data_IF_792561715794
#
_entry.id   IF_792561715794
#
_cell.length_a   1.000
_cell.length_b   1.000
_cell.length_c   1.000
_cell.angle_alpha   90.00
_cell.angle_beta   90.00
_cell.angle_gamma   90.00
#
_symmetry.space_group_name_H-M   'P 1'
#
loop_
_entity.id
_entity.type
_entity.pdbx_description
1 polymer ?
#
# COMPACT_ATOMS: atom_id res chain seq x y z
N UNK A 1 -12.32 -8.44 20.13
CA UNK A 1 -12.18 -9.81 20.20
C UNK A 1 -12.03 -10.23 18.66
N UNK A 2 -11.65 -11.46 18.46
CA UNK A 2 -11.78 -12.35 17.25
C UNK A 2 -12.47 -13.33 17.65
N UNK A 3 -14.19 -13.05 17.70
CA UNK A 3 -14.51 -14.41 17.36
C UNK A 3 -14.63 -16.09 16.76
N UNK A 4 -13.77 -17.10 17.46
CA UNK A 4 -13.96 -17.96 16.84
C UNK A 4 -15.08 -18.69 16.07
N UNK A 5 -14.66 -19.17 14.78
CA UNK A 5 -15.73 -19.84 14.27
C UNK A 5 -16.57 -20.86 14.74
N UNK A 6 -17.08 -21.45 14.58
CA UNK A 6 -18.27 -22.63 15.26
C UNK A 6 -18.36 -23.47 14.01
N UNK A 7 -18.60 -24.93 14.11
CA UNK A 7 -18.54 -25.93 12.76
C UNK A 7 -19.92 -25.78 12.52
N UNK A 8 -20.96 -25.16 13.76
CA UNK A 8 -22.30 -24.91 12.81
C UNK A 8 -22.56 -23.54 12.26
N UNK A 9 -21.56 -22.71 12.56
CA UNK A 9 -21.33 -21.29 11.54
C UNK A 9 -21.03 -21.83 10.32
N UNK A 10 -20.25 -22.79 10.28
CA UNK A 10 -19.30 -23.13 9.16
C UNK A 10 -20.34 -23.81 8.20
N UNK A 11 -21.21 -24.63 8.91
CA UNK A 11 -21.97 -25.36 8.36
C UNK A 11 -23.55 -24.58 7.78
N UNK A 12 -23.56 -23.98 8.32
CA UNK A 12 -24.95 -22.64 7.74
C UNK A 12 -24.31 -21.50 6.39
N UNK A 13 -23.01 -21.28 6.53
CA UNK A 13 -22.22 -20.99 5.56
C UNK A 13 -22.09 -21.64 4.36
N UNK A 14 -22.15 -22.79 4.41
CA UNK A 14 -21.88 -23.83 3.19
C UNK A 14 -23.34 -24.16 2.33
N UNK A 15 -24.25 -24.08 3.74
CA UNK A 15 -25.41 -24.54 3.18
C UNK A 15 -26.08 -23.20 2.44
N UNK A 16 -25.87 -21.95 2.93
CA UNK A 16 -26.09 -20.82 1.99
C UNK A 16 -25.69 -20.89 1.14
N UNK A 17 -24.49 -21.00 0.74
CA UNK A 17 -23.81 -20.69 -0.23
C UNK A 17 -24.30 -21.78 -1.51
N UNK A 18 -24.59 -23.06 -1.17
CA UNK A 18 -25.02 -23.60 -2.16
C UNK A 18 -26.19 -23.44 -2.38
N UNK A 19 -27.56 -22.91 -1.69
CA UNK A 19 -28.52 -22.32 -2.14
C UNK A 19 -28.33 -20.95 -2.67
N UNK A 20 -26.91 -20.50 -3.13
CA UNK A 20 -26.44 -18.93 -4.13
C UNK A 20 -27.11 -17.56 -3.37
N UNK A 21 -27.72 -18.36 -2.02
CA UNK A 21 -27.83 -17.29 -0.90
C UNK A 21 -26.88 -15.49 -0.73
N UNK A 22 -27.26 -14.14 -1.05
CA UNK A 22 -25.96 -13.13 -1.02
C UNK A 22 -25.42 -13.48 0.41
N UNK A 23 -23.85 -13.18 0.84
CA UNK A 23 -23.35 -13.43 1.94
C UNK A 23 -23.97 -12.40 3.08
N UNK A 24 -24.49 -10.82 2.47
CA UNK A 24 -24.69 -9.49 3.64
C UNK A 24 -25.76 -10.56 4.28
N UNK A 25 -26.60 -11.59 3.70
CA UNK A 25 -28.13 -12.31 4.54
C UNK A 25 -27.54 -13.19 5.77
N UNK A 26 -26.23 -14.21 5.03
CA UNK A 26 -25.86 -14.88 5.88
C UNK A 26 -25.31 -14.18 7.00
N UNK A 27 -24.46 -12.66 6.88
CA UNK A 27 -23.84 -12.76 7.61
C UNK A 27 -25.12 -12.05 8.53
N UNK A 28 -25.64 -11.53 8.45
CA UNK A 28 -27.22 -11.00 9.51
C UNK A 28 -27.68 -12.42 10.33
N UNK A 29 -27.98 -13.45 9.44
CA UNK A 29 -28.30 -14.95 10.50
C UNK A 29 -27.06 -15.14 11.34
N UNK A 30 -25.75 -14.57 10.91
CA UNK A 30 -24.60 -15.35 12.06
C UNK A 30 -24.50 -14.51 12.94
N UNK A 31 -24.88 -13.24 13.01
CA UNK A 31 -24.63 -11.97 13.50
C UNK A 31 -23.04 -11.42 13.31
N UNK A 32 -22.43 -11.79 12.37
CA UNK A 32 -21.06 -11.51 12.13
C UNK A 32 -20.83 -10.71 11.05
N UNK A 33 -20.16 -9.61 11.58
CA UNK A 33 -19.64 -8.87 10.27
C UNK A 33 -19.19 -9.14 9.23
N UNK A 34 -20.08 -8.66 8.04
CA UNK A 34 -19.78 -8.65 6.32
C UNK A 34 -18.77 -8.96 5.75
N UNK A 35 -17.50 -8.34 6.27
CA UNK A 35 -16.38 -8.65 5.69
C UNK A 35 -15.43 -9.74 6.11
N UNK A 36 -15.79 -10.58 7.34
CA UNK A 36 -15.54 -11.37 7.91
C UNK A 36 -15.65 -12.66 7.69
N UNK A 37 -17.11 -12.41 7.16
CA UNK A 37 -18.41 -13.79 6.38
C UNK A 37 -17.66 -14.11 5.03
N UNK A 38 -16.88 -12.81 4.54
CA UNK A 38 -16.48 -12.90 3.18
C UNK A 38 -14.95 -13.75 3.07
N UNK A 39 -14.32 -13.27 4.11
CA UNK A 39 -13.34 -13.68 4.10
C UNK A 39 -13.15 -15.12 5.06
N UNK A 40 -14.10 -15.63 5.74
CA UNK A 40 -14.12 -17.10 6.03
C UNK A 40 -14.64 -17.63 4.69
N UNK A 41 -16.08 -17.29 4.24
CA UNK A 41 -16.42 -18.05 2.71
C UNK A 41 -14.89 -18.49 1.77
N UNK A 42 -14.13 -17.26 1.75
CA UNK A 42 -13.39 -17.16 1.35
C UNK A 42 -12.07 -18.35 1.60
N UNK A 43 -11.64 -18.79 2.67
CA UNK A 43 -10.97 -20.01 3.13
C UNK A 43 -11.41 -21.25 3.31
N UNK A 44 -13.11 -21.18 2.99
CA UNK A 44 -13.49 -22.67 2.62
C UNK A 44 -13.57 -23.16 1.37
N UNK A 45 -13.27 -22.49 0.38
CA UNK A 45 -13.72 -22.35 -0.64
C UNK A 45 -15.28 -22.38 -1.61
N UNK A 46 -15.45 -21.66 -0.62
CA UNK A 46 -17.09 -21.82 -0.77
C UNK A 46 -17.26 -20.16 -1.57
N UNK A 47 -16.57 -18.90 -1.11
CA UNK A 47 -16.37 -18.01 -2.45
C UNK A 47 -15.75 -18.36 -3.64
N UNK A 48 -16.53 -19.38 -4.16
CA UNK A 48 -16.41 -19.33 -5.68
C UNK A 48 -16.97 -17.81 -6.34
N UNK A 49 -16.49 -16.60 -6.30
CA UNK A 49 -16.13 -15.55 -7.64
C UNK A 49 -16.03 -16.31 -8.42
N UNK A 50 -16.87 -16.31 -9.06
CA UNK A 50 -17.18 -16.91 -10.76
C UNK A 50 -16.41 -16.13 -11.28
N UNK A 51 -14.94 -16.49 -11.17
CA UNK A 51 -13.57 -16.26 -11.81
C UNK A 51 -13.84 -16.46 -13.08
N UNK A 52 -14.06 -16.03 -13.77
CA UNK A 52 -15.15 -16.71 -15.25
C UNK A 52 -13.57 -16.24 -16.13
N UNK A 53 -12.79 -17.65 -16.21
CA UNK A 53 -11.66 -17.43 -17.04
C UNK A 53 -11.42 -17.07 -18.65
N UNK A 54 -10.54 -15.93 -18.26
CA UNK A 54 -10.65 -15.48 -20.00
C UNK A 54 -10.19 -16.28 -20.76
N UNK A 55 -11.26 -16.94 -21.57
CA UNK A 55 -10.80 -18.26 -22.33
C UNK A 55 -10.65 -16.94 -23.98
N UNK A 56 -10.17 -17.33 -24.91
CA UNK A 56 -9.08 -16.77 -25.67
C UNK A 56 -10.34 -15.97 -26.40
N UNK A 57 -11.44 -16.32 -27.15
CA UNK A 57 -12.39 -16.13 -27.72
C UNK A 57 -12.74 -14.54 -26.87
N UNK A 58 -13.10 -14.42 -25.69
CA UNK A 58 -13.56 -13.58 -24.92
C UNK A 58 -12.23 -12.31 -25.22
N UNK A 59 -11.25 -12.93 -25.10
CA UNK A 59 -9.90 -11.74 -25.19
C UNK A 59 -9.50 -11.42 -26.38
N UNK A 60 -9.97 -12.61 -27.34
CA UNK A 60 -10.08 -11.25 -28.63
C UNK A 60 -11.01 -10.54 -28.94
N UNK A 61 -12.43 -11.06 -28.99
CA UNK A 61 -13.38 -9.73 -28.46
C UNK A 61 -12.84 -8.67 -27.86
N UNK A 62 -12.54 -8.87 -26.39
CA UNK A 62 -11.84 -7.90 -25.91
C UNK A 62 -11.16 -6.96 -26.88
N UNK A 63 -9.95 -7.16 -27.41
CA UNK A 63 -9.30 -6.45 -28.58
C UNK A 63 -10.25 -5.44 -29.53
N UNK A 64 -10.96 -6.62 -30.27
CA UNK A 64 -11.41 -5.96 -31.46
C UNK A 64 -12.65 -4.68 -30.97
N UNK A 65 -13.44 -4.94 -29.39
CA UNK A 65 -14.04 -3.75 -29.19
C UNK A 65 -13.30 -2.60 -29.00
N UNK A 66 -11.72 -2.59 -28.22
CA UNK A 66 -10.71 -1.42 -27.64
C UNK A 66 -10.48 -0.89 -29.14
N UNK A 67 -10.11 -1.35 -30.21
CA UNK A 67 -9.74 -0.96 -30.84
C UNK A 67 -10.77 -0.64 -32.21
N UNK A 68 -12.13 -1.02 -32.11
CA UNK A 68 -13.14 -0.30 -32.32
C UNK A 68 -13.09 1.40 -32.76
N UNK A 69 -13.37 1.97 -33.73
CA UNK A 69 -13.69 3.66 -34.09
C UNK A 69 -14.86 3.66 -34.13
N UNK A 70 -15.62 4.74 -33.48
CA UNK A 70 -14.98 5.18 -32.13
C UNK A 70 -14.59 4.11 -31.01
N UNK A 71 -13.70 4.83 -29.85
CA UNK A 71 -13.62 4.15 -29.00
C UNK A 71 -14.82 3.89 -27.89
N UNK A 72 -15.15 2.89 -27.80
CA UNK A 72 -16.18 2.04 -26.80
C UNK A 72 -15.39 2.29 -25.61
N UNK A 73 -16.70 3.12 -24.46
CA UNK A 73 -16.66 3.70 -23.02
C UNK A 73 -15.96 1.83 -22.02
N UNK A 74 -15.61 1.55 -21.42
CA UNK A 74 -14.81 0.46 -20.69
C UNK A 74 -16.79 -0.01 -20.16
N UNK A 75 -17.79 1.26 -19.61
CA UNK A 75 -19.33 0.35 -19.29
C UNK A 75 -19.72 -0.42 -20.07
N UNK A 76 -19.44 0.15 -21.63
CA UNK A 76 -20.08 -1.04 -23.18
C UNK A 76 -19.68 -1.88 -22.82
N UNK A 77 -18.24 -2.18 -23.39
CA UNK A 77 -16.85 -3.24 -23.41
C UNK A 77 -17.58 -4.26 -22.36
N UNK A 78 -18.19 -3.50 -21.39
CA UNK A 78 -18.19 -4.82 -19.38
C UNK A 78 -19.84 -4.91 -19.96
N UNK A 79 -20.89 -4.57 -20.70
CA UNK A 79 -22.11 -4.78 -20.64
C UNK A 79 -22.24 -6.00 -21.85
N UNK A 80 -21.52 -6.08 -23.20
CA UNK A 80 -21.14 -6.98 -24.05
C UNK A 80 -20.82 -7.83 -24.04
N UNK A 81 -19.62 -7.78 -23.36
CA UNK A 81 -18.57 -9.31 -22.42
C UNK A 81 -18.97 -9.99 -21.68
N UNK A 82 -20.46 -9.16 -20.69
CA UNK A 82 -21.09 -9.82 -19.49
C UNK A 82 -20.12 -9.82 -18.11
N UNK A 83 -18.82 -8.91 -18.65
CA UNK A 83 -17.96 -8.73 -17.18
C UNK A 83 -18.17 -7.69 -16.34
N UNK A 84 -17.57 -7.44 -15.10
CA UNK A 84 -17.57 -6.20 -14.79
C UNK A 84 -16.30 -5.61 -14.59
N UNK A 85 -16.72 -3.79 -15.01
CA UNK A 85 -15.82 -2.99 -15.64
C UNK A 85 -14.12 -3.45 -15.15
N UNK A 86 -14.21 -3.42 -13.59
CA UNK A 86 -12.96 -3.49 -12.90
C UNK A 86 -12.27 -5.18 -13.81
N UNK A 87 -13.18 -6.15 -13.91
CA UNK A 87 -12.06 -7.06 -14.43
C UNK A 87 -11.92 -6.82 -15.96
N UNK A 88 -12.45 -6.35 -16.97
CA UNK A 88 -12.35 -5.33 -18.27
C UNK A 88 -11.52 -5.30 -18.03
N UNK A 89 -11.03 -3.45 -17.25
CA UNK A 89 -10.05 -2.80 -16.89
C UNK A 89 -8.72 -3.69 -16.60
N UNK A 90 -8.74 -4.58 -15.54
CA UNK A 90 -7.56 -5.20 -15.23
C UNK A 90 -7.11 -6.42 -16.45
N UNK A 91 -8.17 -6.49 -16.95
CA UNK A 91 -7.03 -7.62 -18.11
C UNK A 91 -6.69 -6.97 -19.45
N UNK A 92 -7.53 -5.15 -19.51
CA UNK A 92 -6.72 -4.54 -20.60
C UNK A 92 -5.44 -4.10 -19.86
N UNK A 93 -5.00 -3.30 -18.80
CA UNK A 93 -4.14 -3.39 -18.44
C UNK A 93 -3.08 -5.23 -18.57
N UNK A 94 -3.22 -5.87 -17.99
CA UNK A 94 -2.50 -7.53 -18.06
C UNK A 94 -2.06 -7.52 -19.81
N UNK A 95 -3.21 -7.50 -20.71
CA UNK A 95 -2.70 -7.03 -21.89
C UNK A 95 -2.16 -6.05 -22.49
N UNK A 96 -1.67 -5.12 -21.64
CA UNK A 96 -0.98 -4.23 -22.51
C UNK A 96 -2.02 -2.69 -22.94
N UNK A 97 -3.51 -3.04 -23.46
CA UNK A 97 -4.04 -2.67 -24.26
C UNK A 97 -4.36 -1.03 -23.90
N UNK A 98 -3.84 -0.38 -22.68
CA UNK A 98 -4.59 0.48 -21.97
C UNK A 98 -3.44 1.77 -22.63
N UNK A 99 -2.20 1.44 -23.03
CA UNK A 99 -1.52 2.37 -23.60
C UNK A 99 -1.84 2.72 -25.30
N UNK A 100 -2.30 1.79 -25.55
CA UNK A 100 -2.82 1.98 -27.38
C UNK A 100 -4.01 2.48 -27.26
N UNK A 101 -5.13 3.04 -26.61
CA UNK A 101 -5.94 3.67 -26.43
C UNK A 101 -5.93 5.10 -26.68
N UNK A 102 -6.25 5.87 -27.60
CA UNK A 102 -5.92 7.15 -27.33
C UNK A 102 -7.68 7.53 -26.10
N UNK A 103 -6.69 7.72 -24.98
CA UNK A 103 -7.63 8.53 -24.14
C UNK A 103 -8.06 9.83 -24.17
N UNK A 104 -7.49 10.85 -25.03
CA UNK A 104 -8.10 12.14 -25.40
C UNK A 104 -9.37 11.37 -26.10
N UNK A 105 -9.69 10.45 -27.45
CA UNK A 105 -11.08 10.45 -27.75
C UNK A 105 -11.90 10.00 -26.84
N UNK A 106 -11.75 9.39 -25.97
CA UNK A 106 -12.66 8.81 -24.65
C UNK A 106 -12.79 10.09 -23.98
N UNK A 107 -12.10 10.69 -23.62
CA UNK A 107 -12.73 12.12 -22.85
C UNK A 107 -13.59 13.35 -23.84
N UNK A 108 -13.12 13.41 -24.79
CA UNK A 108 -14.34 14.07 -26.06
C UNK A 108 -15.13 13.04 -25.87
N UNK A 109 -15.40 12.13 -25.93
CA UNK A 109 -16.83 11.25 -26.44
C UNK A 109 -17.44 11.24 -25.30
N UNK A 110 -16.68 11.16 -24.11
CA UNK A 110 -17.24 10.46 -22.71
C UNK A 110 -18.07 12.47 -22.09
N UNK A 111 -16.98 13.49 -22.36
CA UNK A 111 -17.63 15.02 -22.36
C UNK A 111 -18.69 15.12 -23.18
N UNK A 112 -19.18 14.75 -24.21
CA UNK A 112 -19.97 14.83 -25.34
C UNK A 112 -21.10 14.41 -25.02
N UNK A 113 -21.14 13.01 -24.47
CA UNK A 113 -22.24 12.18 -23.67
C UNK A 113 -22.89 12.95 -22.59
N UNK A 114 -21.53 13.49 -21.64
CA UNK A 114 -22.37 14.38 -20.33
C UNK A 114 -23.07 15.47 -20.97
N UNK A 115 -22.50 16.03 -21.57
CA UNK A 115 -22.94 17.38 -22.51
C UNK A 115 -24.22 17.47 -23.14
N UNK A 116 -25.09 16.34 -23.33
CA UNK A 116 -26.14 16.11 -23.70
C UNK A 116 -27.37 16.56 -22.66
N UNK A 117 -28.55 17.53 -22.76
CA UNK A 117 -28.94 18.08 -21.79
C UNK A 117 -29.79 17.84 -21.18
N UNK A 118 -30.02 16.81 -19.95
CA UNK A 118 -30.97 16.08 -19.52
C UNK A 118 -31.95 16.98 -19.86
N UNK A 119 -33.01 16.01 -20.66
CA UNK A 119 -34.65 16.53 -21.10
C UNK A 119 -35.15 16.32 -19.56
N UNK A 120 -36.13 17.21 -19.11
CA UNK A 120 -36.44 18.02 -18.18
C UNK A 120 -37.64 17.11 -18.19
N UNK A 121 -37.41 15.93 -17.38
CA UNK A 121 -38.68 15.25 -17.38
C UNK A 121 -39.57 15.74 -16.40
N UNK A 122 -40.92 16.55 -17.39
CA UNK A 122 -42.31 16.66 -16.66
C UNK A 122 -42.51 15.83 -15.96
N UNK A 123 -42.66 16.49 -14.81
CA UNK A 123 -43.69 15.68 -13.47
C UNK A 123 -43.97 16.44 -12.81
N UNK A 124 -45.52 17.60 -12.74
CA UNK A 124 -46.34 16.87 -12.68
C UNK A 124 -46.43 17.12 -11.03
N UNK A 125 -46.65 18.30 -10.55
CA UNK A 125 -47.94 18.93 -9.79
C UNK A 125 -47.84 17.75 -8.16
N UNK A 126 -47.97 18.66 -7.51
CA UNK A 126 -48.70 18.60 -6.32
C UNK A 126 -48.77 17.98 -4.93
N UNK A 127 -48.67 18.44 -3.29
CA UNK A 127 -48.60 19.77 -3.35
C UNK A 127 -48.26 19.43 -1.49
N UNK A 128 -47.53 20.46 -0.88
CA UNK A 128 -47.59 21.32 0.69
C UNK A 128 -47.76 20.20 1.88
N UNK A 129 -46.07 20.89 2.26
CA UNK A 129 -46.68 20.51 3.74
C UNK A 129 -45.35 21.78 4.95
N UNK A 130 -45.87 22.13 5.25
CA UNK A 130 -45.35 23.30 6.31
C UNK A 130 -44.03 22.86 7.26
N UNK A 131 -42.93 24.04 7.29
CA UNK A 131 -42.41 24.60 8.50
C UNK A 131 -41.42 25.85 8.15
N UNK A 132 -42.53 27.40 8.01
CA UNK A 132 -41.59 27.96 8.64
C UNK A 132 -41.17 28.44 10.04
N UNK A 133 -40.08 27.83 10.56
CA UNK A 133 -38.97 28.27 11.48
C UNK A 133 -39.39 29.95 12.13
N UNK A 134 -40.23 30.49 12.80
CA UNK A 134 -40.58 31.45 13.51
C UNK A 134 -39.65 32.79 13.67
N UNK A 135 -39.21 33.95 12.78
CA UNK A 135 -38.11 35.05 13.34
C UNK A 135 -39.06 35.98 13.76
N UNK A 136 -38.78 36.25 15.19
CA UNK A 136 -39.00 37.79 16.29
C UNK A 136 -39.82 38.58 15.19
N UNK A 137 -41.05 39.38 16.16
CA UNK A 137 -41.12 40.89 15.44
C UNK A 137 -40.64 41.89 15.91
N UNK A 138 -39.71 42.61 15.51
CA UNK A 138 -39.18 43.50 15.67
C UNK A 138 -40.38 45.03 16.11
N UNK A 139 -40.46 45.29 17.10
CA UNK A 139 -41.31 46.29 17.33
C UNK A 139 -40.44 47.47 17.40
N UNK A 140 -41.48 48.20 15.85
CA UNK A 140 -41.06 49.96 15.59
C UNK A 140 -41.57 50.46 16.48
N UNK A 141 -40.72 51.84 16.84
CA UNK A 141 -41.26 52.34 17.43
C UNK A 141 -41.70 53.74 16.83
N UNK A 142 -43.11 54.07 17.44
CA UNK A 142 -43.80 55.05 16.56
C UNK A 142 -43.73 56.13 17.10
N UNK A 143 -43.79 56.70 15.29
CA UNK A 143 -43.15 58.16 14.85
C UNK A 143 -44.41 59.30 15.71
N UNK A 144 -44.12 60.18 15.70
CA UNK A 144 -45.51 61.51 16.31
C UNK A 144 -45.94 62.03 14.83
N UNK A 145 -47.03 62.15 15.01
CA UNK A 145 -47.76 62.53 14.11
C UNK A 145 -47.32 64.24 14.00
N UNK A 146 -46.34 64.95 13.33
CA UNK A 146 -46.28 65.95 12.69
C UNK A 146 -47.11 66.68 11.82
N UNK A 147 -47.96 67.47 11.99
CA UNK A 147 -48.54 68.14 11.55
C UNK A 147 -47.82 69.41 10.48
N UNK A 148 -47.76 68.92 8.98
CA UNK A 148 -47.31 68.75 7.73
C UNK A 148 -48.50 70.35 7.54
N UNK A 149 -47.90 71.47 7.67
CA UNK A 149 -48.47 72.98 7.22
C UNK A 149 -48.73 72.50 5.68
N UNK A 150 -49.53 72.43 5.05
CA UNK A 150 -49.54 73.18 3.41
C UNK A 150 -49.10 74.27 2.96
N UNK A 151 -47.52 74.47 2.99
CA UNK A 151 -47.20 75.52 2.51
C UNK A 151 -47.62 75.90 0.62
N UNK A 152 -47.94 76.61 0.24
CA UNK A 152 -48.33 76.80 -1.25
C UNK A 152 -47.24 77.04 -1.79
N UNK A 153 -46.66 75.85 -2.40
CA UNK A 153 -45.56 75.98 -3.52
C UNK A 153 -46.14 76.51 -4.55
N UNK A 154 -45.06 77.42 -5.19
CA UNK A 154 -45.74 78.45 -6.38
C UNK A 154 -45.10 77.62 -7.54
N UNK A 155 -46.00 77.60 -8.66
CA UNK A 155 -45.36 76.39 -9.82
C UNK A 155 -43.79 77.09 -10.54
N UNK A 156 -42.90 76.55 -9.71
CA UNK A 156 -41.28 76.38 -10.77
C UNK A 156 -41.98 75.77 -12.17
N UNK A 157 -41.85 76.42 -13.32
CA UNK A 157 -41.55 76.26 -15.15
C UNK A 157 -39.70 75.99 -14.95
N UNK A 158 -39.47 74.32 -14.52
CA UNK A 158 -38.49 73.66 -14.78
C UNK A 158 -38.94 73.03 -16.22
N UNK A 159 -37.43 73.61 -16.61
CA UNK A 159 -37.46 72.67 -17.88
C UNK A 159 -37.19 71.47 -18.12
N UNK A 160 -38.07 70.00 -18.39
CA UNK A 160 -38.66 68.81 -17.83
C UNK A 160 -37.09 68.02 -18.95
N UNK A 161 -36.18 68.73 -19.92
CA UNK A 161 -35.02 67.90 -20.29
C UNK A 161 -34.44 67.98 -19.27
N UNK A 162 -33.91 69.36 -19.07
CA UNK A 162 -32.80 69.18 -18.13
C UNK A 162 -32.62 68.05 -16.60
N UNK A 163 -33.92 68.48 -15.83
CA UNK A 163 -34.44 67.48 -15.06
C UNK A 163 -34.05 66.17 -15.56
N UNK A 164 -34.22 65.27 -16.55
CA UNK A 164 -34.14 64.19 -17.23
C UNK A 164 -32.36 63.71 -17.35
N UNK A 165 -31.49 64.52 -17.71
CA UNK A 165 -30.71 64.52 -18.24
C UNK A 165 -29.85 64.40 -16.54
N UNK A 166 -30.01 65.17 -15.70
CA UNK A 166 -29.88 65.17 -14.50
C UNK A 166 -30.19 63.74 -13.34
N UNK A 167 -31.56 63.09 -14.23
CA UNK A 167 -31.38 61.85 -13.11
C UNK A 167 -30.85 60.93 -13.90
N UNK A 168 -30.35 60.75 -15.38
CA UNK A 168 -29.84 59.85 -15.77
C UNK A 168 -28.51 59.97 -15.29
N UNK A 169 -27.40 60.90 -14.96
CA UNK A 169 -25.97 61.17 -14.79
C UNK A 169 -26.05 60.50 -13.33
N UNK A 170 -27.07 60.93 -12.36
CA UNK A 170 -27.47 60.32 -11.56
C UNK A 170 -27.28 59.04 -11.28
N UNK A 171 -28.23 58.19 -11.90
CA UNK A 171 -28.09 57.23 -12.05
C UNK A 171 -27.06 56.52 -12.45
N UNK A 172 -26.20 57.36 -13.60
CA UNK A 172 -24.94 56.36 -14.03
C UNK A 172 -23.40 56.09 -12.77
N UNK A 173 -24.08 57.38 -12.45
CA UNK A 173 -22.60 57.88 -10.44
C UNK A 173 -23.37 56.51 -9.77
N UNK A 174 -24.79 56.23 -9.44
CA UNK A 174 -24.83 55.41 -9.16
C UNK A 174 -24.72 54.24 -9.16
N UNK A 175 -24.77 53.58 -10.28
CA UNK A 175 -24.63 52.37 -11.37
C UNK A 175 -23.04 52.21 -10.74
N UNK A 176 -22.24 52.82 -11.52
CA UNK A 176 -20.55 53.25 -11.60
C UNK A 176 -20.18 53.16 -10.35
N UNK A 177 -20.36 53.73 -9.03
CA UNK A 177 -20.39 53.51 -7.58
C UNK A 177 -20.94 52.34 -6.97
N UNK A 178 -22.03 51.40 -7.48
CA UNK A 178 -22.19 50.28 -7.29
C UNK A 178 -21.31 49.39 -7.74
N UNK A 179 -21.00 49.16 -8.83
CA UNK A 179 -19.85 48.30 -9.57
C UNK A 179 -18.25 48.82 -8.93
N UNK A 180 -17.61 49.72 -8.56
CA UNK A 180 -16.44 50.13 -7.64
C UNK A 180 -16.59 48.92 -6.75
N UNK A 181 -17.94 49.21 -5.84
CA UNK A 181 -17.99 48.16 -4.66
C UNK A 181 -17.93 47.01 -4.99
N UNK A 182 -18.56 46.25 -5.91
CA UNK A 182 -18.51 45.02 -6.28
C UNK A 182 -17.68 44.30 -6.31
N UNK A 183 -16.79 45.08 -7.62
CA UNK A 183 -15.33 44.39 -7.69
C UNK A 183 -14.59 44.92 -6.45
N UNK A 184 -14.37 45.80 -5.77
CA UNK A 184 -13.10 45.88 -4.54
C UNK A 184 -13.80 44.75 -3.28
N UNK A 185 -15.42 44.50 -3.43
CA UNK A 185 -15.47 43.05 -2.61
C UNK A 185 -15.07 42.03 -3.39
N UNK A 186 -15.01 41.64 -4.66
CA UNK A 186 -14.82 40.63 -5.02
C UNK A 186 -13.36 40.38 -4.91
N UNK A 187 -12.23 41.44 -5.16
CA UNK A 187 -10.79 41.38 -5.26
C UNK A 187 -10.27 41.22 -3.30
N UNK A 188 -11.27 41.85 -2.29
CA UNK A 188 -11.09 41.34 -0.98
C UNK A 188 -11.05 39.71 -0.99
N UNK A 189 -12.00 39.18 -1.76
CA UNK A 189 -12.55 37.87 -1.67
C UNK A 189 -11.87 37.38 -2.30
N UNK A 190 -11.15 36.90 -3.45
CA UNK A 190 -9.80 36.61 -4.25
C UNK A 190 -8.49 36.71 -2.68
N UNK A 191 -8.05 37.90 -2.67
CA UNK A 191 -7.10 38.03 -1.80
C UNK A 191 -7.41 37.26 -0.35
N UNK A 192 -8.25 37.82 0.09
CA UNK A 192 -7.72 36.49 1.11
C UNK A 192 -8.18 35.08 1.15
N UNK A 193 -8.58 34.51 -0.12
CA UNK A 193 -8.73 33.16 -1.02
C UNK A 193 -7.37 32.42 -0.98
N UNK A 194 -6.89 33.44 -1.92
CA UNK A 194 -5.14 33.14 -1.92
C UNK A 194 -4.50 33.32 -1.07
N UNK A 195 -4.50 34.29 0.52
CA UNK A 195 -4.12 33.94 1.41
C UNK A 195 -4.32 32.88 2.63
N UNK A 196 -5.34 32.66 1.90
CA UNK A 196 -5.93 30.99 3.09
C UNK A 196 -5.23 30.13 2.19
N UNK A 197 -5.21 29.78 0.72
CA UNK A 197 -4.39 28.57 0.19
C UNK A 197 -2.56 28.74 -0.01
N UNK A 198 -2.13 29.94 0.15
CA UNK A 198 -1.13 30.39 0.87
C UNK A 198 -0.66 29.34 1.98
N UNK A 199 -1.26 29.42 2.96
CA UNK A 199 -1.62 29.38 4.40
C UNK A 199 -1.88 27.74 4.37
N UNK A 200 -2.41 27.29 3.97
CA UNK A 200 -2.83 25.42 3.85
C UNK A 200 -2.09 24.83 3.34
N UNK A 201 -1.19 25.13 2.18
CA UNK A 201 0.13 25.17 1.14
C UNK A 201 1.43 24.73 2.09
N UNK A 202 1.70 26.01 3.37
CA UNK A 202 2.58 25.94 4.46
C UNK A 202 2.24 24.61 5.47
N UNK A 203 0.91 24.62 5.44
CA UNK A 203 0.60 23.33 6.48
C UNK A 203 0.84 22.21 6.11
N UNK A 204 0.41 22.12 4.72
CA UNK A 204 0.97 20.76 3.64
C UNK A 204 2.69 20.74 3.86
N UNK A 205 3.19 21.29 3.59
CA UNK A 205 4.66 21.75 3.50
C UNK A 205 5.37 21.21 4.68
N UNK A 206 5.04 21.75 5.60
CA UNK A 206 5.19 21.55 7.41
C UNK A 206 4.78 19.56 7.68
N UNK A 207 3.73 19.21 6.85
CA UNK A 207 3.02 18.15 7.06
C UNK A 207 4.15 17.04 6.70
N UNK A 208 4.59 17.68 5.09
CA UNK A 208 5.70 16.67 4.52
C UNK A 208 7.15 16.11 5.33
N UNK A 209 7.57 17.76 5.32
CA UNK A 209 8.73 17.67 6.76
C UNK A 209 8.90 16.80 8.03
N UNK A 210 7.93 16.91 8.57
CA UNK A 210 7.64 15.93 9.88
C UNK A 210 7.13 14.63 8.92
N UNK A 211 7.15 13.93 7.89
CA UNK A 211 7.21 12.72 7.51
C UNK A 211 8.18 12.47 6.94
N UNK A 212 9.65 12.82 6.25
CA UNK A 212 10.31 12.90 5.67
C UNK A 212 11.49 12.53 6.97
N UNK A 213 11.11 13.74 7.97
CA UNK A 213 11.76 13.56 9.03
C UNK A 213 11.53 12.11 9.97
N UNK A 214 10.75 11.63 10.38
CA UNK A 214 10.09 10.23 10.51
C UNK A 214 10.18 9.03 10.07
N UNK A 215 11.16 9.25 8.39
CA UNK A 215 11.28 7.97 7.60
C UNK A 215 12.67 8.10 8.27
N UNK A 216 13.38 8.84 7.91
CA UNK A 216 14.68 9.42 8.43
C UNK A 216 14.99 8.85 9.93
N UNK A 217 14.25 9.35 10.47
CA UNK A 217 14.25 8.50 12.44
C UNK A 217 14.34 6.95 12.13
N UNK A 218 12.98 6.35 11.03
CA UNK A 218 13.26 5.23 11.15
C UNK A 218 13.93 4.43 10.50
N UNK A 219 14.80 4.79 9.78
CA UNK A 219 15.65 4.06 8.78
C UNK A 219 17.03 4.34 9.85
N UNK A 220 17.62 5.51 10.73
CA UNK A 220 18.55 5.21 11.07
C UNK A 220 18.02 4.27 12.27
N UNK A 221 16.83 3.73 12.76
CA UNK A 221 16.83 3.24 14.10
C UNK A 221 16.89 1.73 13.25
N UNK A 222 16.32 1.19 12.25
CA UNK A 222 16.98 -0.14 11.29
C UNK A 222 18.24 0.01 11.44
N UNK A 223 19.67 0.81 10.38
CA UNK A 223 20.57 0.56 11.24
C UNK A 223 20.94 0.51 12.17
N UNK A 224 20.53 1.27 13.21
CA UNK A 224 20.93 0.82 14.96
C UNK A 224 20.43 -0.84 15.35
N UNK A 225 19.19 -1.27 14.46
CA UNK A 225 19.11 -2.29 15.01
C UNK A 225 19.97 -3.68 13.73
N UNK A 226 20.22 -3.58 12.86
CA UNK A 226 20.65 -3.85 11.98
C UNK A 226 22.15 -3.87 12.94
N UNK A 227 23.01 -3.43 13.17
CA UNK A 227 24.33 -2.75 13.77
C UNK A 227 24.16 -3.76 15.07
N UNK A 228 23.43 -4.00 16.22
CA UNK A 228 22.91 -4.73 17.21
C UNK A 228 23.13 -6.33 16.88
N UNK A 229 21.97 -6.36 15.90
CA UNK A 229 21.72 -7.65 15.14
C UNK A 229 23.29 -8.04 14.90
N UNK A 230 24.46 -7.56 14.43
CA UNK A 230 24.85 -8.32 13.64
C UNK A 230 26.23 -8.11 14.71
N UNK A 231 26.42 -7.57 16.15
CA UNK A 231 26.94 -7.67 16.87
C UNK A 231 26.96 -9.20 17.86
N UNK A 232 25.51 -9.29 17.79
CA UNK A 232 24.94 -10.10 19.01
C UNK A 232 25.25 -11.28 17.94
N UNK A 233 24.99 -11.47 16.71
CA UNK A 233 25.26 -12.64 15.38
C UNK A 233 26.61 -12.72 15.75
N UNK A 234 28.31 -11.70 16.12
CA UNK A 234 29.32 -12.21 16.19
C UNK A 234 29.87 -12.69 17.38
N UNK A 235 28.91 -12.58 18.00
CA UNK A 235 29.10 -12.77 19.90
C UNK A 235 28.39 -14.15 19.97
N UNK A 236 27.79 -14.72 19.07
CA UNK A 236 27.09 -16.18 19.04
C UNK A 236 28.51 -17.50 18.64
N UNK A 237 28.68 -16.14 17.53
CA UNK A 237 29.41 -17.33 16.50
C UNK A 237 31.27 -17.40 17.44
N UNK A 238 31.25 -16.43 18.29
CA UNK A 238 32.38 -16.49 19.22
C UNK A 238 32.35 -17.54 20.18
N UNK A 239 30.97 -17.60 20.71
CA UNK A 239 30.70 -18.70 21.80
C UNK A 239 30.53 -19.49 21.46
N UNK A 240 29.97 -20.15 20.25
CA UNK A 240 30.08 -21.67 19.33
C UNK A 240 31.17 -22.20 18.73
N UNK A 241 31.87 -20.89 18.56
CA UNK A 241 33.57 -21.28 18.25
C UNK A 241 34.40 -22.01 19.13
N UNK A 242 33.94 -21.43 20.74
CA UNK A 242 34.40 -21.65 22.28
C UNK A 242 33.86 -23.08 22.28
N UNK A 243 32.89 -23.38 22.70
CA UNK A 243 32.33 -25.14 22.50
C UNK A 243 33.02 -25.83 21.83
N UNK A 244 32.78 -25.32 20.39
CA UNK A 244 33.31 -26.22 19.19
C UNK A 244 35.34 -26.01 19.93
N UNK A 245 35.93 -25.67 20.31
CA UNK A 245 37.30 -25.51 20.69
C UNK A 245 37.30 -26.88 21.67
N UNK A 246 37.01 -26.50 23.27
CA UNK A 246 36.29 -27.04 23.85
C UNK A 246 35.89 -28.41 24.02
N UNK A 247 34.85 -29.36 23.08
CA UNK A 247 34.64 -30.22 22.54
C UNK A 247 35.62 -30.74 21.78
N UNK A 248 36.65 -30.24 21.17
CA UNK A 248 37.87 -31.11 20.13
C UNK A 248 39.16 -31.14 21.62
N UNK A 249 39.24 -30.15 22.67
CA UNK A 249 39.90 -30.43 23.78
C UNK A 249 39.87 -31.73 24.55
N UNK A 250 38.55 -31.79 24.79
CA UNK A 250 38.12 -32.67 25.56
C UNK A 250 37.96 -34.28 24.74
N UNK A 251 37.73 -34.13 23.31
CA UNK A 251 38.17 -35.26 22.63
C UNK A 251 39.75 -35.58 22.92
N UNK A 252 40.23 -34.92 22.17
CA UNK A 252 41.77 -35.31 22.43
C UNK A 252 41.91 -36.06 23.88
N UNK A 253 41.71 -35.13 24.93
CA UNK A 253 42.26 -35.60 26.32
C UNK A 253 41.78 -37.03 26.69
N UNK A 254 40.52 -37.50 25.99
CA UNK A 254 39.63 -39.08 26.08
C UNK A 254 40.96 -39.63 25.15
N UNK A 255 41.65 -39.17 23.93
CA UNK A 255 42.17 -40.33 23.01
C UNK A 255 43.78 -40.64 24.05
N UNK A 256 44.08 -39.13 24.83
CA UNK A 256 45.13 -39.58 25.37
C UNK A 256 44.63 -40.31 26.54
N UNK A 257 43.61 -40.65 27.04
CA UNK A 257 43.10 -41.41 28.31
C UNK A 257 43.13 -42.64 27.44
N UNK A 258 42.50 -42.97 26.06
CA UNK A 258 42.44 -44.12 26.29
C UNK A 258 43.69 -44.93 25.50
N UNK A 259 44.61 -44.13 25.15
CA UNK A 259 46.01 -44.68 24.19
C UNK A 259 46.68 -44.70 25.51
N UNK A 260 47.18 -44.24 27.17
CA UNK A 260 47.89 -44.33 28.19
C UNK A 260 46.82 -45.90 28.90
N UNK A 261 45.40 -46.22 28.80
CA UNK A 261 45.03 -47.22 29.22
C UNK A 261 45.32 -48.58 28.14
N UNK A 262 45.07 -47.99 27.35
CA UNK A 262 45.72 -49.20 26.47
C UNK A 262 47.43 -49.34 26.55
N UNK A 263 48.26 -48.55 26.80
CA UNK A 263 49.83 -49.00 27.46
C UNK A 263 49.68 -50.08 28.28
N UNK A 264 49.04 -49.45 29.30
CA UNK A 264 48.80 -50.37 30.46
C UNK A 264 48.42 -51.54 30.81
N UNK A 265 47.47 -52.02 29.71
CA UNK A 265 46.83 -52.89 28.98
C UNK A 265 47.99 -53.96 28.87
N UNK A 266 49.08 -53.18 27.88
CA UNK A 266 50.31 -53.87 26.79
C UNK A 266 51.21 -54.35 28.20
N UNK A 267 51.31 -53.07 28.60
CA UNK A 267 52.71 -53.63 29.88
C UNK A 267 52.00 -54.73 30.82
N UNK A 268 51.02 -54.55 31.62
CA UNK A 268 50.16 -55.61 32.26
C UNK A 268 50.46 -56.91 31.40
N UNK A 269 49.91 -57.02 30.40
CA UNK A 269 49.92 -58.58 29.41
C UNK A 269 51.54 -58.65 29.66
N UNK A 270 52.49 -58.06 29.04
CA UNK A 270 54.25 -58.20 29.21
C UNK A 270 54.54 -58.96 30.19
N UNK A 271 53.93 -57.97 31.65
CA UNK A 271 54.59 -58.84 32.71
C UNK A 271 54.21 -60.05 33.00
N UNK A 272 53.05 -60.46 32.96
CA UNK A 272 52.20 -61.68 32.80
C UNK A 272 52.96 -63.03 32.01
N UNK A 273 53.27 -62.05 30.85
CA UNK A 273 53.78 -63.23 29.80
C UNK A 273 55.40 -63.58 29.99
N UNK A 274 56.00 -62.55 30.96
CA UNK A 274 57.45 -62.91 31.14
C UNK A 274 57.44 -63.65 32.52
N UNK A 275 56.62 -63.55 33.73
CA UNK A 275 55.99 -64.82 34.59
C UNK A 275 56.16 -65.65 33.98
N UNK A 276 54.91 -65.91 32.36
CA UNK A 276 54.33 -67.10 32.20
C UNK A 276 55.65 -68.08 31.84
N UNK A 277 56.56 -67.47 31.20
CA UNK A 277 57.85 -67.20 31.15
C UNK A 277 59.41 -68.14 31.52
N UNK A 278 58.79 -67.30 32.88
CA UNK A 278 59.99 -67.65 33.79
C UNK A 278 58.95 -68.83 34.43
N UNK A 279 57.85 -69.12 34.29
CA UNK A 279 57.53 -70.45 35.02
C UNK A 279 57.58 -71.61 34.05
N UNK A 280 57.83 -71.32 32.69
CA UNK A 280 58.05 -72.25 32.38
C UNK A 280 59.22 -72.71 31.80
N UNK A 281 60.22 -71.89 32.53
CA UNK A 281 61.90 -72.40 32.27
C UNK A 281 61.59 -72.89 33.32
N UNK A 282 61.38 -72.50 34.97
CA UNK A 282 61.24 -73.82 36.08
C UNK A 282 60.96 -75.11 35.95
N UNK A 283 59.45 -74.91 34.88
CA UNK A 283 59.15 -76.24 34.82
C UNK A 283 60.22 -76.90 34.03
N UNK A 284 60.44 -76.23 33.09
CA UNK A 284 61.65 -77.14 32.08
C UNK A 284 62.69 -77.48 32.44
N UNK A 285 63.46 -76.72 33.77
CA UNK A 285 64.79 -77.27 35.00
C UNK A 285 64.43 -78.67 35.49
N UNK A 286 62.88 -78.33 36.13
CA UNK A 286 62.28 -79.20 36.18
C UNK A 286 61.94 -80.43 35.59
N UNK A 287 61.72 -80.58 34.71
CA UNK A 287 61.28 -81.64 33.75
C UNK A 287 62.67 -82.43 32.98
N UNK A 288 63.67 -81.71 32.90
CA UNK A 288 65.24 -82.10 32.30
C UNK A 288 65.79 -83.36 32.76
N UNK A 289 65.05 -83.74 33.92
CA UNK A 289 65.68 -84.99 34.40
C UNK A 289 64.94 -86.50 34.21
N UNK A 290 64.48 -86.23 33.44
CA UNK A 290 64.09 -87.86 32.49
C UNK A 290 63.74 -87.42 30.99
N UNK A 291 64.29 -88.42 30.45
CA UNK A 291 64.18 -89.66 29.22
C UNK A 291 64.58 -88.64 27.69
N UNK A 292 65.53 -89.10 27.22
CA UNK A 292 65.79 -89.82 26.24
C UNK A 292 65.02 -90.50 25.22
N UNK A 293 65.15 -90.58 24.28
CA UNK A 293 65.09 -91.45 23.12
C UNK A 293 64.05 -91.49 22.50
N UNK A 294 63.38 -90.63 21.39
CA UNK A 294 63.26 -91.39 20.01
C UNK A 294 62.62 -90.87 18.93
N UNK A 295 62.85 -90.93 17.87
CA UNK A 295 61.86 -90.74 16.10
C UNK A 295 61.22 -91.14 16.55
N UNK A 296 60.29 -91.09 14.83
CA UNK A 296 60.35 -91.39 13.72
C UNK A 296 59.51 -90.57 13.05
N UNK A 297 59.30 -91.20 11.26
CA UNK A 297 59.05 -90.45 10.23
C UNK A 297 58.13 -89.85 9.33
N UNK A 298 57.93 -89.26 8.56
CA UNK A 298 57.35 -89.29 7.19
C UNK A 298 55.90 -89.67 6.85
N UNK A 299 54.94 -89.20 6.57
CA UNK A 299 53.91 -89.54 5.21
C UNK A 299 53.30 -88.45 4.55
N UNK A 300 52.95 -88.40 3.65
CA UNK A 300 52.43 -87.34 2.34
C UNK A 300 50.84 -87.09 2.23
N UNK A 301 49.89 -86.39 1.86
CA UNK A 301 48.50 -86.15 1.24
C UNK A 301 48.21 -84.85 0.78
N UNK A 302 48.61 -84.12 -0.47
CA UNK A 302 47.35 -84.20 -1.62
C UNK A 302 46.49 -83.04 -1.67
N UNK A 303 46.14 -82.52 -2.62
CA UNK A 303 45.81 -80.95 -2.98
C UNK A 303 44.23 -81.14 -3.19
N UNK A 304 43.05 -79.89 -3.21
CA UNK A 304 42.59 -79.29 -4.54
C UNK A 304 42.35 -78.04 -4.28
N UNK A 305 43.46 -77.16 -4.92
CA UNK A 305 42.35 -76.92 -7.15
C UNK A 305 41.04 -76.23 -6.86
N UNK A 306 40.40 -75.21 -6.95
CA UNK A 306 39.53 -74.73 -7.64
C UNK A 306 40.15 -73.10 -8.13
N UNK A 307 39.53 -73.11 -9.57
CA UNK A 307 40.20 -72.05 -10.59
C UNK A 307 39.06 -71.52 -11.23
N UNK A 308 39.15 -70.33 -11.72
CA UNK A 308 38.07 -69.62 -12.40
C UNK A 308 37.87 -68.66 -12.00
N UNK A 309 37.36 -67.41 -12.65
CA UNK A 309 37.20 -66.72 -14.18
C UNK A 309 37.32 -65.30 -14.18
N UNK A 310 38.45 -64.60 -15.04
CA UNK A 310 38.05 -63.99 -16.68
C UNK A 310 36.97 -62.99 -16.15
N UNK A 311 37.58 -61.61 -16.69
CA UNK A 311 37.65 -60.76 -17.77
C UNK A 311 36.17 -60.09 -18.02
N UNK A 312 35.91 -58.97 -17.93
CA UNK A 312 35.04 -57.80 -19.08
C UNK A 312 35.37 -56.52 -18.79
N UNK A 313 35.69 -55.31 -19.96
CA UNK A 313 35.89 -54.73 -20.00
C UNK A 313 34.59 -54.23 -20.71
N UNK A 314 33.69 -52.66 -20.32
CA UNK A 314 33.06 -51.62 -21.08
C UNK A 314 32.76 -50.52 -20.38
N UNK A 315 32.41 -49.57 -21.01
CA UNK A 315 32.09 -48.03 -20.07
C UNK A 315 31.05 -47.86 -19.67
N UNK A 316 30.49 -47.37 -18.19
CA UNK A 316 29.43 -46.57 -18.37
C UNK A 316 29.11 -45.25 -17.09
N UNK A 317 29.20 -44.03 -17.95
CA UNK A 317 28.24 -42.97 -17.78
C UNK A 317 28.16 -42.20 -16.14
N UNK A 318 28.13 -41.14 -16.46
CA UNK A 318 28.23 -40.01 -15.35
C UNK A 318 27.05 -40.13 -14.29
N UNK A 319 27.18 -40.54 -12.75
CA UNK A 319 26.22 -40.37 -12.40
C UNK A 319 25.78 -38.85 -11.58
N UNK A 320 24.54 -38.88 -11.95
CA UNK A 320 23.85 -37.73 -11.70
C UNK A 320 23.68 -37.51 -10.19
N UNK A 321 23.25 -36.48 -9.33
CA UNK A 321 23.46 -36.54 -8.12
C UNK A 321 21.94 -36.99 -7.70
N UNK A 322 22.00 -37.77 -6.48
CA UNK A 322 21.10 -38.12 -5.70
C UNK A 322 20.95 -37.10 -4.88
N UNK A 323 19.21 -36.89 -4.67
CA UNK A 323 18.45 -35.63 -3.91
C UNK A 323 18.80 -36.01 -2.59
N UNK A 324 19.01 -35.34 -1.42
CA UNK A 324 19.03 -35.11 -0.28
C UNK A 324 17.90 -35.38 -0.05
N UNK A 325 17.47 -36.47 0.91
CA UNK A 325 16.62 -36.98 2.10
C UNK A 325 16.09 -36.33 2.71
N UNK A 326 14.80 -35.87 2.75
CA UNK A 326 14.53 -34.74 3.92
C UNK A 326 14.76 -35.76 5.17
N UNK A 327 15.18 -35.01 6.30
CA UNK A 327 14.99 -35.20 7.89
C UNK A 327 13.57 -35.23 7.94
N UNK A 328 13.24 -36.86 8.34
CA UNK A 328 11.92 -36.40 9.56
C UNK A 328 12.07 -35.61 10.62
N UNK A 329 11.47 -35.07 11.07
CA UNK A 329 11.65 -34.55 11.94
C UNK A 329 10.35 -34.94 12.99
N UNK A 330 10.74 -36.29 13.62
CA UNK A 330 10.30 -37.13 14.95
C UNK A 330 9.96 -35.60 16.17
N UNK A 331 8.71 -35.47 15.87
CA UNK A 331 8.53 -33.95 16.89
C UNK A 331 7.94 -35.13 18.06
N UNK A 332 8.90 -35.24 19.35
CA UNK A 332 8.66 -36.01 20.42
C UNK A 332 7.87 -34.67 21.38
N UNK A 333 6.54 -35.10 21.45
CA UNK A 333 5.25 -34.07 22.45
C UNK A 333 6.00 -34.32 23.80
N UNK A 334 6.35 -33.61 24.45
CA UNK A 334 6.94 -33.29 25.76
C UNK A 334 5.52 -33.14 27.04
N UNK A 335 4.81 -33.41 27.85
CA UNK A 335 4.11 -33.40 28.51
C UNK A 335 3.96 -31.99 29.02
N UNK A 336 2.90 -31.69 29.08
CA UNK A 336 2.44 -30.14 29.79
C UNK A 336 2.91 -29.96 31.41
N UNK A 337 3.72 -28.91 31.56
CA UNK A 337 4.08 -28.76 32.73
C UNK A 337 2.64 -27.80 33.42
N UNK A 338 2.07 -28.22 34.13
CA UNK A 338 0.88 -27.71 35.09
C UNK A 338 1.55 -26.43 35.87
N UNK A 339 0.81 -24.92 35.45
CA UNK A 339 1.23 -23.87 35.86
C UNK A 339 -0.64 -23.69 37.29
N UNK A 340 0.30 -23.34 38.17
CA UNK A 340 -1.46 -22.92 39.36
C UNK A 340 -2.32 -22.00 39.03
N UNK A 341 -3.59 -22.03 38.58
CA UNK A 341 -4.48 -20.41 39.41
C UNK A 341 -4.01 -20.34 40.33
N UNK A 342 -3.55 -19.05 40.75
CA UNK A 342 -3.10 -18.14 41.67
C UNK A 342 -4.87 -16.71 41.60
N UNK A 343 -5.79 -16.92 42.24
CA UNK A 343 -6.57 -15.67 42.37
C UNK A 343 -6.35 -15.23 43.64
N UNK A 344 -5.91 -13.93 43.94
CA UNK A 344 -6.50 -12.83 45.29
C UNK A 344 -6.19 -11.49 44.68
N UNK A 345 -6.77 -10.58 44.65
CA UNK A 345 -6.95 -9.64 45.54
C UNK A 345 -6.39 -7.93 44.75
N UNK A 346 -7.41 -7.07 45.17
CA UNK A 346 -6.28 -5.56 45.67
C UNK A 346 -5.39 -5.37 46.54
N UNK A 347 -4.27 -4.80 46.79
CA UNK A 347 -4.35 -3.59 47.71
C UNK A 347 -3.95 -2.24 46.79
N UNK A 348 -3.94 -1.20 46.98
CA UNK A 348 -3.38 0.06 47.19
C UNK A 348 -2.11 0.30 48.06
N UNK A 349 -1.47 0.76 47.07
CA UNK A 349 -0.01 1.43 47.87
C UNK A 349 0.63 2.75 47.42
N UNK A 350 0.04 3.69 47.68
CA UNK A 350 0.54 4.46 47.57
C UNK A 350 1.83 5.03 48.13
N UNK A 351 2.80 5.65 47.63
CA UNK A 351 4.50 5.98 47.90
C UNK A 351 5.09 5.53 47.46
N UNK A 352 5.67 6.89 46.98
CA UNK A 352 6.24 7.79 47.84
C UNK A 352 7.50 8.54 47.21
N UNK A 353 7.11 9.55 46.74
CA UNK A 353 8.63 10.68 46.53
C UNK A 353 9.25 10.76 44.97
N UNK A 354 8.88 11.98 44.74
CA UNK A 354 10.02 12.34 42.89
C UNK A 354 9.07 12.61 42.24
N UNK A 355 8.83 14.28 42.03
CA UNK A 355 7.69 15.24 41.77
C UNK A 355 8.18 15.30 40.90
N UNK A 356 7.63 15.39 39.31
CA UNK A 356 7.20 16.46 38.11
C UNK A 356 6.62 16.28 37.78
N UNK A 357 5.58 17.83 37.95
CA UNK A 357 4.76 18.30 37.20
C UNK A 357 3.55 16.97 35.99
N UNK A 358 2.35 16.51 36.99
CA UNK A 358 1.23 15.64 36.37
C UNK A 358 0.54 17.13 35.73
N UNK A 359 1.29 16.87 34.20
CA UNK A 359 -0.02 17.63 33.15
C UNK A 359 -1.02 16.20 32.77
N UNK A 360 -2.29 16.51 33.70
CA UNK A 360 -3.14 15.98 33.08
C UNK A 360 -3.61 16.14 31.79
N UNK A 361 -3.54 14.84 30.74
CA UNK A 361 -3.75 14.53 29.41
C UNK A 361 -5.28 14.11 29.78
N UNK A 362 -5.82 15.08 29.07
CA UNK A 362 -7.36 15.17 28.72
C UNK A 362 -7.37 13.48 27.96
N UNK A 363 -8.17 12.68 28.64
CA UNK A 363 -8.56 11.27 28.11
C UNK A 363 -9.86 11.56 26.73
N UNK A 364 -9.92 12.27 26.69
CA UNK A 364 -10.28 12.81 25.07
C UNK A 364 -9.74 12.93 24.54
N UNK A 365 -8.30 13.70 24.47
CA UNK A 365 -7.25 13.64 23.89
C UNK A 365 -6.25 13.16 23.16
N UNK A 366 -6.14 11.58 23.85
CA UNK A 366 -5.63 10.47 24.21
C UNK A 366 -6.24 9.56 23.09
N UNK A 367 -7.31 9.76 23.13
CA UNK A 367 -8.49 9.08 22.17
C UNK A 367 -8.23 9.53 20.68
N UNK A 368 -8.34 10.97 20.84
CA UNK A 368 -7.75 11.83 19.60
C UNK A 368 -6.76 11.11 18.77
N UNK A 369 -5.80 11.66 19.67
CA UNK A 369 -4.55 10.97 18.75
C UNK A 369 -4.48 9.40 18.87
N UNK A 370 -4.67 8.63 19.14
CA UNK A 370 -4.84 7.46 19.16
C UNK A 370 -5.72 6.90 17.29
N UNK A 371 -7.01 7.75 17.40
CA UNK A 371 -7.51 7.56 16.35
C UNK A 371 -6.67 8.82 15.19
N UNK A 372 -5.97 9.32 15.00
CA UNK A 372 -5.24 9.99 13.73
C UNK A 372 -4.10 9.83 13.84
N UNK A 373 -3.64 8.55 14.72
CA UNK A 373 -2.04 7.42 14.31
C UNK A 373 -2.62 6.07 13.87
N UNK A 374 -4.06 5.76 13.50
CA UNK A 374 -4.42 4.72 12.90
C UNK A 374 -3.62 4.81 11.50
N UNK A 375 -2.75 4.19 10.97
CA UNK A 375 -2.29 4.23 9.62
C UNK A 375 -3.41 3.79 8.63
N UNK A 376 -4.01 4.22 7.18
CA UNK A 376 -4.89 3.75 6.65
C UNK A 376 -4.38 2.49 6.66
N UNK A 377 -4.92 1.47 7.01
CA UNK A 377 -4.59 0.10 6.78
C UNK A 377 -4.90 -0.80 5.64
N UNK A 378 -6.03 0.01 4.57
CA UNK A 378 -6.07 -0.57 3.34
C UNK A 378 -6.03 0.39 2.72
N UNK A 379 -5.50 -0.07 1.07
CA UNK A 379 -5.32 0.47 -0.09
C UNK A 379 -6.91 1.24 -0.17
N UNK A 380 -8.15 0.41 -0.36
CA UNK A 380 -9.35 1.09 -0.33
C UNK A 380 -9.78 2.44 0.17
N UNK A 381 -9.44 2.42 1.65
CA UNK A 381 -9.05 3.89 2.27
C UNK A 381 -8.69 5.08 1.46
N UNK A 382 -7.97 4.27 1.01
CA UNK A 382 -6.76 5.54 0.39
C UNK A 382 -7.02 5.94 -1.03
N UNK A 383 -8.12 5.16 -1.88
CA UNK A 383 -8.58 5.44 -3.01
C UNK A 383 -9.95 6.40 -2.89
N UNK A 384 -10.65 6.03 -1.79
CA UNK A 384 -11.60 6.49 -1.71
C UNK A 384 -11.64 7.76 -1.18
N UNK A 385 -10.47 8.39 -0.17
CA UNK A 385 -9.84 9.79 0.31
C UNK A 385 -9.71 10.47 -0.76
N UNK A 386 -8.90 9.94 -2.05
CA UNK A 386 -8.19 10.29 -2.84
C UNK A 386 -10.11 10.35 -4.01
N UNK A 387 -10.77 10.22 -4.37
CA UNK A 387 -11.78 10.69 -5.07
C UNK A 387 -12.84 11.23 -4.24
N UNK A 388 -12.70 11.66 -2.87
CA UNK A 388 -13.43 12.38 -2.19
C UNK A 388 -12.69 13.79 -2.19
N UNK A 389 -11.48 13.87 -2.08
CA UNK A 389 -10.65 15.15 -3.02
C UNK A 389 -10.97 15.72 -4.24
N UNK A 390 -11.12 14.66 -5.11
CA UNK A 390 -10.76 15.04 -6.53
C UNK A 390 -12.71 15.55 -6.97
N UNK A 391 -13.25 14.90 -6.03
CA UNK A 391 -15.11 15.40 -5.62
C UNK A 391 -15.08 16.82 -4.89
N UNK A 392 -14.57 17.47 -4.29
CA UNK A 392 -14.26 18.56 -3.37
C UNK A 392 -13.53 18.91 -4.27
N UNK A 393 -12.36 19.32 -5.22
CA UNK A 393 -11.96 20.06 -6.08
C UNK A 393 -13.28 20.34 -7.48
N UNK A 394 -13.87 19.43 -7.41
CA UNK A 394 -14.77 19.93 -9.05
C UNK A 394 -15.82 20.74 -8.27
N UNK A 395 -16.12 19.99 -7.30
CA UNK A 395 -17.48 21.30 -6.57
C UNK A 395 -17.11 22.14 -6.10
N UNK A 396 -15.23 23.02 -5.66
CA UNK A 396 -15.10 24.14 -5.82
C UNK A 396 -14.85 24.98 -6.79
N UNK A 397 -14.69 24.24 -7.91
CA UNK A 397 -14.50 24.52 -9.23
C UNK A 397 -15.86 25.02 -9.81
N UNK A 398 -16.64 24.03 -9.46
CA UNK A 398 -17.92 24.40 -9.34
C UNK A 398 -18.77 25.71 -9.01
N UNK A 399 -18.54 25.71 -7.92
CA UNK A 399 -19.55 26.53 -7.04
C UNK A 399 -18.56 28.05 -7.25
N UNK A 400 -17.60 28.19 -7.44
CA UNK A 400 -16.43 29.20 -7.58
C UNK A 400 -16.82 29.80 -8.78
N UNK A 401 -17.28 29.36 -9.61
CA UNK A 401 -17.72 29.88 -10.83
C UNK A 401 -16.40 29.81 -11.87
N UNK A 402 -15.39 28.94 -11.62
CA UNK A 402 -14.03 29.50 -12.28
C UNK A 402 -14.66 28.24 -13.51
N UNK A 403 -14.91 29.20 -14.32
CA UNK A 403 -15.23 28.48 -15.83
C UNK A 403 -13.62 28.87 -15.95
N UNK A 404 -13.00 27.26 -16.73
CA UNK A 404 -11.77 27.30 -17.34
C UNK A 404 -11.34 28.84 -17.88
N UNK A 405 -10.59 29.33 -17.13
CA UNK A 405 -10.18 30.67 -17.96
C UNK A 405 -10.04 30.37 -19.41
N UNK A 406 -10.53 30.24 -19.82
CA UNK A 406 -10.02 30.11 -21.80
C UNK A 406 -8.47 30.85 -21.80
N UNK A 407 -7.95 29.50 -22.04
CA UNK A 407 -6.55 29.65 -21.99
C UNK A 407 -5.82 30.82 -23.16
N UNK A 408 -5.83 32.13 -22.79
CA UNK A 408 -5.86 32.79 -23.38
C UNK A 408 -4.66 32.42 -24.82
N UNK A 409 -5.25 33.41 -25.91
CA UNK A 409 -4.55 32.92 -26.97
C UNK A 409 -3.22 32.48 -27.27
N UNK A 410 -2.68 32.93 -26.58
CA UNK A 410 -1.08 32.99 -26.15
C UNK A 410 -0.71 31.29 -25.48
N UNK A 411 -1.49 31.40 -24.62
CA UNK A 411 -0.81 29.62 -24.04
C UNK A 411 -1.49 28.47 -24.86
N UNK A 412 -2.63 28.71 -25.90
CA UNK A 412 -2.97 27.58 -26.68
C UNK A 412 -2.02 27.66 -28.00
N UNK A 413 -1.35 28.86 -28.42
CA UNK A 413 0.37 28.94 -29.05
C UNK A 413 1.23 28.07 -28.25
N UNK A 414 1.63 28.39 -27.54
CA UNK A 414 2.67 28.07 -26.50
C UNK A 414 2.87 26.32 -26.32
N UNK A 415 0.88 26.27 -26.07
CA UNK A 415 1.18 24.59 -25.68
C UNK A 415 1.28 23.67 -27.22
N UNK A 416 0.52 23.98 -28.69
CA UNK A 416 0.82 23.68 -29.55
C UNK A 416 2.17 23.64 -30.23
N UNK A 417 3.27 24.71 -29.75
CA UNK A 417 4.57 24.44 -29.97
C UNK A 417 5.48 23.66 -29.10
N UNK A 418 5.26 23.75 -27.95
CA UNK A 418 5.10 22.47 -26.75
C UNK A 418 5.29 21.03 -27.67
N UNK A 419 4.00 20.84 -27.97
CA UNK A 419 3.31 19.84 -28.56
C UNK A 419 4.16 18.99 -30.23
N UNK A 420 4.65 20.50 -30.21
CA UNK A 420 5.79 19.51 -31.73
C UNK A 420 7.19 19.93 -31.54
N UNK A 421 7.23 19.93 -30.26
CA UNK A 421 8.68 19.46 -29.52
C UNK A 421 9.52 20.53 -29.32
N UNK A 422 8.90 22.20 -29.42
CA UNK A 422 9.67 23.27 -29.19
C UNK A 422 9.78 23.42 -27.54
N UNK A 423 11.26 23.75 -27.60
CA UNK A 423 11.22 23.73 -25.19
C UNK A 423 11.01 25.57 -25.25
N UNK A 424 9.49 26.14 -25.10
CA UNK A 424 9.04 27.10 -24.66
C UNK A 424 9.08 27.81 -23.46
N UNK A 425 9.85 29.52 -23.01
CA UNK A 425 10.28 29.51 -21.86
C UNK A 425 10.29 31.10 -21.87
N UNK A 426 9.08 31.61 -21.18
CA UNK A 426 9.22 33.16 -20.64
C UNK A 426 9.93 33.27 -19.87
N UNK A 427 10.30 34.45 -20.53
CA UNK A 427 11.88 35.61 -19.23
C UNK A 427 10.85 36.93 -19.28
N UNK A 428 11.40 37.69 -18.58
CA UNK A 428 11.29 38.49 -18.16
C UNK A 428 11.16 39.74 -19.02
N UNK A 429 11.61 39.42 -20.05
CA UNK A 429 11.33 40.27 -21.33
C UNK A 429 10.73 39.61 -22.91
N UNK A 430 9.93 38.60 -22.47
CA UNK A 430 10.09 37.97 -23.43
C UNK A 430 9.71 36.16 -23.44
N UNK A 431 9.86 35.89 -24.91
CA UNK A 431 9.52 34.30 -24.69
C UNK A 431 11.03 33.88 -25.44
N UNK A 432 11.62 32.45 -24.84
CA UNK A 432 12.47 32.12 -25.48
C UNK A 432 12.93 30.60 -25.99
N UNK A 433 12.40 30.38 -27.57
CA UNK A 433 12.32 29.16 -28.01
C UNK A 433 13.45 28.80 -28.12
N UNK A 434 14.04 27.15 -27.81
CA UNK A 434 14.85 26.18 -28.10
C UNK A 434 16.50 27.18 -27.90
N UNK A 435 16.22 27.86 -26.86
CA UNK A 435 17.45 28.44 -26.27
C UNK A 435 17.89 29.33 -27.31
N UNK A 436 17.09 29.72 -28.74
CA UNK A 436 18.00 30.22 -29.99
C UNK A 436 17.26 31.55 -30.03
N UNK A 437 15.85 31.53 -30.14
CA UNK A 437 15.01 32.59 -30.38
C UNK A 437 14.69 32.70 -29.83
N UNK A 438 14.78 34.29 -29.44
CA UNK A 438 14.55 35.50 -28.21
C UNK A 438 13.03 35.91 -28.89
N UNK A 439 11.94 36.38 -28.38
CA UNK A 439 10.62 36.52 -28.89
C UNK A 439 10.35 37.97 -27.74
N UNK A 440 10.20 39.44 -28.33
CA UNK A 440 10.36 40.26 -27.39
C UNK A 440 8.83 40.57 -27.09
N UNK A 441 7.75 40.21 -28.28
CA UNK A 441 6.29 40.67 -28.10
C UNK A 441 5.30 39.31 -28.49
N UNK A 442 4.27 39.41 -27.98
CA UNK A 442 3.12 38.01 -28.17
C UNK A 442 2.95 37.92 -29.90
N UNK A 443 2.84 38.81 -30.70
CA UNK A 443 2.54 39.29 -32.14
C UNK A 443 3.74 38.52 -32.60
N UNK A 444 5.13 38.43 -32.52
CA UNK A 444 6.18 38.04 -32.99
C UNK A 444 6.47 36.41 -32.72
N UNK A 445 5.33 36.07 -31.63
CA UNK A 445 5.36 34.58 -30.87
C UNK A 445 4.15 34.19 -31.65
N UNK A 446 3.03 34.71 -32.43
CA UNK A 446 2.29 34.28 -33.19
C UNK A 446 2.54 33.94 -34.42
N UNK A 447 3.91 35.10 -35.15
CA UNK A 447 3.81 35.06 -36.37
C UNK A 447 5.18 34.07 -36.68
N UNK A 448 5.90 33.44 -35.56
CA UNK A 448 6.95 32.26 -35.25
C UNK A 448 6.22 31.04 -35.83
N UNK A 449 4.90 31.20 -34.27
CA UNK A 449 4.02 29.86 -34.60
C UNK A 449 3.27 29.49 -36.07
N UNK A 450 2.96 31.02 -36.79
CA UNK A 450 2.65 30.54 -37.64
C UNK A 450 3.66 30.45 -38.71
N UNK A 451 5.05 30.46 -39.08
CA UNK A 451 6.02 30.26 -39.82
C UNK A 451 5.87 28.99 -39.44
N UNK A 452 6.04 28.43 -38.30
CA UNK A 452 5.86 26.67 -38.68
C UNK A 452 5.02 25.67 -38.52
N UNK A 453 3.97 26.65 -39.32
CA UNK A 453 2.83 26.08 -40.06
C UNK A 453 1.34 25.75 -38.78
N UNK A 454 1.68 26.46 -37.41
CA UNK A 454 0.25 26.23 -36.52
C UNK A 454 -0.38 27.37 -36.50
N UNK A 455 -1.55 27.24 -37.46
CA UNK A 455 -2.27 28.44 -37.54
C UNK A 455 -3.32 28.13 -36.34
N UNK A 456 -3.63 29.92 -36.00
CA UNK A 456 -5.03 29.56 -35.08
C UNK A 456 -6.45 29.79 -35.99
N UNK A 457 -6.65 29.13 -36.43
CA UNK A 457 -7.97 29.12 -36.87
C UNK A 457 -8.82 28.70 -35.93
N UNK A 458 -10.14 29.25 -35.43
CA UNK A 458 -10.95 29.63 -34.66
C UNK A 458 -11.65 28.66 -34.66
N UNK A 459 -11.96 27.26 -35.63
CA UNK A 459 -12.56 26.47 -35.34
C UNK A 459 -12.67 25.00 -34.37
N UNK A 460 -12.74 25.67 -33.00
CA UNK A 460 -12.66 24.72 -31.91
C UNK A 460 -13.90 24.89 -30.87
#
# INVERSE_FOLDING_TARGET
MNRVWTEEELDILRRDREAKVPVPVTAAKLGRPVPATYARARLIGTLVQPHQSWDEASVARLRELVCADPPMTDKRIAADLGRSVTQIRWKMQDLGLIGVRDLSKLAKITAAESARPKVIKASSTEPALKKSTASKPVRQPALPAATIAVAAVTPQTTDPRAELECAIKALEDLMASRLRSLVAEAEAGMIKAARAAIAEKARIDQRLTIRVKRVAEAEARRLVAAQQAEAEAKKTAADTRRQEAETRKSETEAKRQTEEAARLILERKAREEKLRKEAQVEAQVAASASADVSKPARKKAVLPAVQGMSREAAPRLPQAPAAPTAPKIVVMEAPAAARQVEIDQADTQTSGRGGWKSVRRDPARIMAQAKAKAKPANRADAVDLAQAAQAAIERFIAERGVTRTESGGIQSVVSRLQARGYIVVRDETGWTIDQRHRIGSESDLMAFAEARGITWSAAA
#
